data_IF_625489987639
#
_entry.id   IF_625489987639
#
_cell.length_a   1.000
_cell.length_b   1.000
_cell.length_c   1.000
_cell.angle_alpha   90.00
_cell.angle_beta   90.00
_cell.angle_gamma   90.00
#
_symmetry.space_group_name_H-M   'P 1'
#
loop_
_entity.id
_entity.type
_entity.pdbx_description
1 polymer ?
#
# COMPACT_ATOMS: atom_id res chain seq x y z
N UNK A 1 24.60 -26.84 -2.82
CA UNK A 1 23.21 -25.99 -3.19
C UNK A 1 23.46 -24.57 -2.46
N UNK A 2 23.53 -23.79 -3.55
CA UNK A 2 23.29 -22.44 -2.91
C UNK A 2 22.38 -22.30 -2.78
N UNK A 3 22.15 -21.46 -0.82
CA UNK A 3 20.77 -20.93 -0.24
C UNK A 3 20.77 -19.56 -0.94
N UNK A 4 19.49 -19.34 -1.12
CA UNK A 4 19.06 -18.44 -1.26
C UNK A 4 17.80 -17.47 -0.09
N UNK A 5 18.42 -16.60 0.72
CA UNK A 5 17.47 -15.82 1.25
C UNK A 5 16.54 -14.47 0.68
N UNK A 6 15.23 -14.72 1.13
CA UNK A 6 14.37 -13.68 0.42
C UNK A 6 13.88 -12.73 1.79
N UNK A 7 13.85 -11.19 1.78
CA UNK A 7 13.24 -11.27 2.93
C UNK A 7 11.58 -10.11 2.16
N UNK A 8 10.19 -10.34 3.00
CA UNK A 8 9.20 -10.35 2.86
C UNK A 8 9.35 -8.82 3.84
N UNK A 9 9.01 -7.45 3.36
CA UNK A 9 8.87 -7.04 3.99
C UNK A 9 7.23 -6.47 3.71
N UNK A 10 6.64 -6.75 4.33
CA UNK A 10 4.49 -6.62 4.16
C UNK A 10 3.87 -5.91 5.28
N UNK A 11 2.75 -5.55 4.91
CA UNK A 11 1.53 -4.65 5.08
C UNK A 11 1.43 -3.33 4.79
N UNK A 12 0.62 -2.91 4.36
CA UNK A 12 0.01 -1.65 3.69
C UNK A 12 -0.99 -1.22 4.59
N UNK A 13 -2.79 -1.67 4.59
CA UNK A 13 -3.49 -1.50 5.08
C UNK A 13 -4.07 0.27 5.98
N UNK A 14 -4.11 0.80 5.07
CA UNK A 14 -3.49 2.55 5.30
C UNK A 14 -5.03 3.30 5.98
N UNK A 15 -5.62 2.51 5.11
CA UNK A 15 -7.30 2.87 5.31
C UNK A 15 -7.54 4.10 4.64
N UNK A 16 -6.59 5.06 3.64
CA UNK A 16 -6.99 6.40 3.40
C UNK A 16 -6.42 7.42 4.23
N UNK A 17 -5.29 6.53 5.05
CA UNK A 17 -4.73 7.90 6.20
C UNK A 17 -3.49 7.83 6.15
N UNK A 18 -2.79 9.10 6.07
CA UNK A 18 -1.48 9.28 6.41
C UNK A 18 -0.79 9.60 7.78
N UNK A 19 -1.80 9.45 8.44
CA UNK A 19 -1.07 9.19 9.93
C UNK A 19 -2.31 8.61 10.76
N UNK A 20 -1.97 8.18 11.66
CA UNK A 20 -2.32 7.63 13.07
C UNK A 20 -3.76 8.28 13.29
N UNK A 21 -5.06 8.21 13.58
CA UNK A 21 -6.21 8.76 14.36
C UNK A 21 -5.58 9.44 15.89
N UNK A 22 -4.63 8.27 16.38
CA UNK A 22 -4.01 8.89 18.05
C UNK A 22 -3.03 9.21 18.41
N UNK A 23 -2.25 9.10 17.00
CA UNK A 23 -0.61 8.95 17.53
C UNK A 23 -0.38 9.85 16.06
N UNK A 24 -0.08 10.87 15.82
CA UNK A 24 0.63 11.73 14.72
C UNK A 24 1.78 11.19 14.64
N UNK A 25 2.78 10.86 15.08
CA UNK A 25 4.24 10.55 14.59
C UNK A 25 4.14 9.19 14.42
N UNK A 26 3.08 8.28 14.17
CA UNK A 26 2.72 7.11 13.38
C UNK A 26 2.21 7.33 11.87
N UNK A 27 3.17 7.83 11.36
CA UNK A 27 2.36 8.14 9.36
C UNK A 27 3.77 7.50 8.22
N UNK A 28 2.90 7.82 7.47
CA UNK A 28 3.56 6.80 6.08
C UNK A 28 4.50 7.41 5.92
N UNK A 29 4.68 8.74 5.81
CA UNK A 29 6.39 9.06 5.12
C UNK A 29 7.17 8.51 6.81
N UNK A 30 6.98 8.13 7.98
CA UNK A 30 8.22 7.21 8.95
C UNK A 30 7.87 5.73 8.63
N UNK A 31 6.74 5.29 7.97
CA UNK A 31 6.56 3.78 7.66
C UNK A 31 7.45 3.62 6.48
N UNK A 32 7.63 4.23 5.72
CA UNK A 32 7.92 4.30 4.38
C UNK A 32 9.78 4.28 4.30
N UNK A 33 10.19 5.45 5.06
CA UNK A 33 11.21 5.57 6.15
C UNK A 33 12.15 4.24 6.63
N UNK A 34 10.76 3.12 7.50
CA UNK A 34 11.72 2.13 8.15
C UNK A 34 11.38 0.94 6.89
N UNK A 35 10.86 0.81 6.02
CA UNK A 35 10.29 0.26 4.78
C UNK A 35 11.74 0.08 3.88
N UNK A 36 12.11 1.39 3.76
CA UNK A 36 13.27 1.35 2.52
C UNK A 36 14.61 1.06 3.32
N UNK A 37 14.85 1.35 4.74
CA UNK A 37 16.00 0.75 5.76
C UNK A 37 15.87 -0.97 5.57
N UNK A 38 15.33 -1.61 5.84
CA UNK A 38 14.90 -2.76 5.64
C UNK A 38 15.32 -3.27 4.21
N UNK A 39 14.64 -2.97 2.94
CA UNK A 39 14.58 -3.47 2.04
C UNK A 39 16.63 -2.87 1.09
N UNK A 40 16.90 -1.92 1.83
CA UNK A 40 18.13 -1.58 1.55
C UNK A 40 19.47 -2.58 2.24
N UNK A 41 19.09 -3.05 3.46
CA UNK A 41 19.93 -3.71 4.25
C UNK A 41 19.81 -5.38 3.52
N UNK A 42 18.96 -5.69 2.44
CA UNK A 42 18.75 -6.83 1.75
C UNK A 42 18.54 -7.27 0.34
N UNK A 43 19.56 -8.00 0.00
CA UNK A 43 19.95 -8.21 -1.54
C UNK A 43 18.59 -9.14 -2.32
N UNK A 44 17.48 -9.42 -1.69
CA UNK A 44 16.58 -10.34 -2.13
C UNK A 44 15.29 -9.71 -1.54
N UNK A 45 15.01 -8.44 -1.43
CA UNK A 45 13.83 -8.11 -0.83
C UNK A 45 12.35 -7.37 -1.81
N UNK A 46 11.45 -7.81 -1.02
CA UNK A 46 10.68 -7.54 -1.40
C UNK A 46 9.42 -6.33 -0.22
N UNK A 47 8.92 -5.36 -0.81
CA UNK A 47 7.45 -4.88 -0.08
C UNK A 47 6.42 -5.26 -1.14
N UNK A 48 5.42 -5.79 0.47
CA UNK A 48 4.53 -6.00 -0.11
C UNK A 48 3.07 -6.35 0.48
N UNK A 49 1.91 -5.27 0.00
CA UNK A 49 0.62 -4.87 0.48
C UNK A 49 -0.34 -6.06 0.74
N UNK A 50 -1.36 -5.58 1.12
CA UNK A 50 -2.55 -6.52 1.33
C UNK A 50 -3.71 -6.14 1.28
N UNK A 51 -3.38 -4.91 1.02
CA UNK A 51 -4.88 -4.24 0.90
C UNK A 51 -5.89 -3.55 2.07
N UNK A 52 -6.94 -2.96 1.42
CA UNK A 52 -8.05 -2.03 2.68
C UNK A 52 -6.90 -0.47 2.76
N UNK A 53 -6.23 -0.01 1.47
CA UNK A 53 -5.82 0.94 1.26
C UNK A 53 -6.96 2.61 1.10
N UNK A 54 -7.37 2.38 0.48
CA UNK A 54 -8.28 3.37 0.12
C UNK A 54 -9.32 3.90 0.73
N UNK A 55 -9.90 3.18 1.45
CA UNK A 55 -11.17 3.53 2.34
C UNK A 55 -10.88 3.13 3.90
N UNK A 56 -11.59 3.69 5.08
CA UNK A 56 -12.71 4.08 4.95
C UNK A 56 -12.26 5.37 5.78
N UNK A 57 -11.38 6.43 5.69
CA UNK A 57 -11.03 7.34 6.08
C UNK A 57 -11.76 8.67 5.21
N UNK A 58 -11.89 10.04 5.87
CA UNK A 58 -12.18 10.82 5.53
C UNK A 58 -11.50 11.71 4.22
N UNK A 59 -9.79 11.18 3.80
CA UNK A 59 -9.37 11.64 2.67
C UNK A 59 -9.75 10.74 1.58
N UNK A 60 -9.94 9.53 1.69
CA UNK A 60 -10.54 8.28 1.04
C UNK A 60 -11.86 8.57 0.38
N UNK A 61 -12.61 9.46 1.65
CA UNK A 61 -13.89 9.69 0.95
C UNK A 61 -13.65 11.00 -0.28
N UNK A 62 -12.94 12.00 0.19
CA UNK A 62 -12.95 12.94 -0.47
C UNK A 62 -12.57 12.90 -1.90
N UNK A 63 -11.14 12.15 -1.86
CA UNK A 63 -10.47 11.71 -2.81
C UNK A 63 -10.71 10.56 -3.94
N UNK A 64 -11.34 9.72 -3.21
CA UNK A 64 -12.08 8.10 -3.72
C UNK A 64 -10.68 7.38 -4.06
N UNK A 65 -9.65 7.38 -2.84
CA UNK A 65 -8.44 6.94 -2.79
C UNK A 65 -7.25 7.47 -3.75
N UNK A 66 -7.53 8.22 -4.46
CA UNK A 66 -6.51 8.47 -5.61
C UNK A 66 -4.68 9.24 -4.68
N UNK A 67 -5.26 10.07 -3.46
CA UNK A 67 -4.34 10.54 -2.97
C UNK A 67 -3.13 8.94 -2.15
N UNK A 68 -4.35 7.94 -2.11
CA UNK A 68 -3.28 6.54 -1.60
C UNK A 68 -2.08 6.21 -3.01
N UNK A 69 -2.92 6.36 -4.19
CA UNK A 69 -2.38 5.85 -5.00
C UNK A 69 -1.22 6.26 -5.66
N UNK A 70 -1.40 7.47 -5.69
CA UNK A 70 -0.19 8.77 -5.40
C UNK A 70 1.01 8.21 -4.56
N UNK A 71 0.58 8.04 -3.51
CA UNK A 71 1.45 7.97 -2.57
C UNK A 71 2.22 6.33 -1.83
N UNK A 72 1.36 5.10 -2.66
CA UNK A 72 1.95 3.96 -2.84
C UNK A 72 2.58 3.82 -3.74
N UNK A 73 2.32 4.63 -4.80
CA UNK A 73 3.19 4.83 -5.98
C UNK A 73 4.83 5.10 -5.41
N UNK A 74 4.81 6.60 -4.91
CA UNK A 74 6.14 6.58 -4.80
C UNK A 74 6.78 6.12 -3.69
N UNK A 75 6.05 4.61 -2.62
CA UNK A 75 6.58 3.83 -2.08
C UNK A 75 7.20 2.86 -2.69
N UNK A 76 7.06 2.62 -4.29
CA UNK A 76 7.62 1.55 -4.89
C UNK A 76 7.17 0.37 -4.40
N UNK A 77 5.98 -0.10 -3.96
CA UNK A 77 5.45 -1.57 -3.69
C UNK A 77 5.31 -2.02 -4.88
N UNK A 78 5.65 -3.48 -4.28
CA UNK A 78 6.16 -5.01 -5.60
C UNK A 78 4.40 -5.33 -5.88
N UNK A 79 3.39 -5.42 -4.99
CA UNK A 79 2.91 -6.26 -5.43
C UNK A 79 1.84 -5.87 -4.59
N UNK A 80 0.20 -5.64 -4.60
CA UNK A 80 -0.76 -5.80 -3.52
C UNK A 80 -1.91 -6.04 -3.74
N UNK A 81 -2.25 -6.94 -2.50
CA UNK A 81 -3.61 -7.72 -2.80
C UNK A 81 -4.73 -6.66 -2.47
N UNK A 82 -5.76 -7.30 -3.68
CA UNK A 82 -7.15 -6.63 -3.00
C UNK A 82 -8.17 -6.78 -2.10
N UNK A 83 -8.31 -5.60 -1.17
CA UNK A 83 -8.95 -5.72 0.20
C UNK A 83 -10.14 -5.44 -0.15
N UNK A 84 -11.01 -5.57 0.74
CA UNK A 84 -12.52 -5.30 0.75
C UNK A 84 -12.58 -3.76 0.67
N UNK A 85 -12.08 -3.11 1.07
CA UNK A 85 -12.26 -1.26 1.40
C UNK A 85 -12.12 -1.40 0.02
N UNK A 86 -11.01 -1.16 -1.02
CA UNK A 86 -10.96 -1.17 -2.16
C UNK A 86 -12.13 -0.83 -3.05
N UNK A 87 -13.23 -1.30 -2.89
CA UNK A 87 -14.55 -0.86 -3.39
C UNK A 87 -15.73 -0.44 -3.35
N UNK A 88 -15.56 0.28 -1.78
CA UNK A 88 -15.83 1.11 -1.00
C UNK A 88 -16.91 1.81 -1.98
N UNK A 89 -16.13 2.91 -3.01
CA UNK A 89 -16.49 4.00 -3.80
C UNK A 89 -16.64 3.16 -4.98
N UNK A 90 -17.55 1.89 -4.88
CA UNK A 90 -18.00 1.39 -6.43
C UNK A 90 -16.77 0.38 -7.15
N UNK A 91 -17.13 0.23 -8.45
CA UNK A 91 -16.18 -0.78 -8.78
C UNK A 91 -15.16 0.18 -10.12
N UNK A 92 -16.16 0.99 -10.65
CA UNK A 92 -15.97 1.95 -11.55
C UNK A 92 -14.56 2.48 -10.94
N UNK A 93 -15.01 3.22 -9.92
CA UNK A 93 -13.45 3.92 -9.33
C UNK A 93 -12.29 2.74 -8.74
N UNK A 94 -12.70 2.04 -8.50
CA UNK A 94 -11.88 0.54 -8.00
C UNK A 94 -11.03 0.32 -9.44
N UNK A 95 -11.47 0.29 -10.69
CA UNK A 95 -10.63 -0.14 -11.88
C UNK A 95 -9.92 0.81 -12.34
N UNK A 96 -9.99 2.23 -11.73
CA UNK A 96 -9.65 3.55 -11.89
C UNK A 96 -8.43 3.79 -11.25
N UNK A 97 -8.51 3.37 -10.15
CA UNK A 97 -7.31 3.58 -9.03
C UNK A 97 -6.52 2.47 -9.65
N UNK A 98 -6.78 0.76 -9.63
CA UNK A 98 -5.89 -0.08 -9.87
C UNK A 98 -4.98 0.37 -11.87
N UNK A 99 -5.79 0.97 -12.32
CA UNK A 99 -5.36 1.66 -13.68
C UNK A 99 -4.29 2.85 -13.69
N UNK A 100 -4.41 3.39 -12.61
CA UNK A 100 -3.21 4.20 -12.11
C UNK A 100 -2.33 4.18 -11.09
N UNK A 101 -2.23 2.61 -10.61
CA UNK A 101 -1.37 1.95 -9.89
C UNK A 101 -0.07 1.55 -10.79
N UNK A 102 1.26 2.00 -9.95
CA UNK A 102 2.39 1.64 -10.87
C UNK A 102 3.03 0.45 -10.67
N UNK A 103 1.73 -0.14 -9.64
CA UNK A 103 2.11 -1.93 -9.03
C UNK A 103 1.03 -2.63 -9.55
N UNK A 104 1.35 -4.17 -9.83
CA UNK A 104 0.11 -4.80 -9.80
C UNK A 104 -1.17 -4.96 -8.50
N UNK A 105 -2.12 -5.24 -8.66
CA UNK A 105 -3.20 -5.39 -7.98
C UNK A 105 -3.24 -6.74 -7.83
N UNK A 106 -3.46 -8.01 -7.07
CA UNK A 106 -3.92 -9.60 -6.99
C UNK A 106 -5.11 -9.90 -6.50
N UNK A 107 -5.60 -10.09 -6.87
CA UNK A 107 -7.10 -11.12 -6.41
C UNK A 107 -7.20 -12.51 -7.52
N UNK A 108 -7.09 -13.25 -6.69
CA UNK A 108 -7.53 -14.67 -7.58
C UNK A 108 -8.92 -15.98 -7.19
N UNK A 109 -9.75 -15.17 -6.77
CA UNK A 109 -11.04 -15.43 -5.88
C UNK A 109 -11.80 -14.93 -6.59
#
# INVERSE_FOLDING_TARGET
MSVITVTLVHDTHFHGRFFDAQEDDLNLARYYTVVQDVLHDHDHSLFVGNGDDLAPSMLGLEYEGEHMIEAMNEMDVDVVGVGNHEYDFGAEVATERFEESEFPWVVAN
#
